data_IF_550930454607
#
_entry.id   IF_550930454607
#
_cell.length_a   1.000
_cell.length_b   1.000
_cell.length_c   1.000
_cell.angle_alpha   90.00
_cell.angle_beta   90.00
_cell.angle_gamma   90.00
#
_symmetry.space_group_name_H-M   'P 1'
#
loop_
_entity.id
_entity.type
_entity.pdbx_description
1 polymer ?
#
# COMPACT_ATOMS: atom_id res chain seq x y z
N UNK A 1 -19.98 -7.24 -0.94
CA UNK A 1 -19.18 -5.53 -1.23
C UNK A 1 -18.89 -5.08 -0.18
N UNK A 2 -17.42 -4.58 -0.81
CA UNK A 2 -16.67 -3.89 0.20
C UNK A 2 -17.41 -2.70 1.05
N UNK A 3 -16.83 -2.72 2.41
CA UNK A 3 -17.43 -2.21 3.00
C UNK A 3 -16.88 -0.41 3.24
N UNK A 4 -17.45 0.63 2.83
CA UNK A 4 -17.09 2.27 2.93
C UNK A 4 -16.41 2.41 4.60
N UNK A 5 -14.67 1.89 4.39
CA UNK A 5 -14.24 1.61 5.74
C UNK A 5 -12.87 2.02 4.92
N UNK A 6 -11.88 3.11 5.81
CA UNK A 6 -10.43 3.18 5.09
C UNK A 6 -9.76 2.87 6.78
N UNK A 7 -9.23 2.15 6.32
CA UNK A 7 -8.29 1.47 7.35
C UNK A 7 -6.65 1.86 7.15
N UNK A 8 -6.37 2.51 8.31
CA UNK A 8 -4.94 3.21 7.88
C UNK A 8 -3.93 2.75 9.46
N UNK A 9 -2.50 2.79 9.29
CA UNK A 9 -1.90 2.53 10.44
C UNK A 9 -1.10 3.84 11.20
N UNK A 10 -0.90 4.11 11.85
CA UNK A 10 -0.01 4.75 12.79
C UNK A 10 0.51 4.52 14.52
N UNK A 11 1.99 3.86 14.60
CA UNK A 11 1.78 3.36 15.31
C UNK A 11 3.02 3.96 16.03
N UNK A 12 4.06 5.08 15.72
CA UNK A 12 5.09 6.23 16.41
C UNK A 12 4.31 6.79 17.65
N UNK A 13 2.81 7.52 17.37
CA UNK A 13 2.40 8.09 18.27
C UNK A 13 2.85 10.00 18.33
N UNK A 14 4.07 9.90 17.26
CA UNK A 14 4.15 11.21 16.84
C UNK A 14 3.50 12.09 15.82
N UNK A 15 3.50 13.20 15.88
CA UNK A 15 2.57 14.02 15.29
C UNK A 15 2.89 13.86 14.10
N UNK A 16 1.45 13.91 12.84
CA UNK A 16 1.54 13.31 11.27
C UNK A 16 2.52 14.52 10.71
N UNK A 17 3.48 14.10 10.05
CA UNK A 17 4.42 15.17 8.89
C UNK A 17 3.02 15.72 8.16
N UNK A 18 3.70 16.57 7.35
CA UNK A 18 3.11 17.23 6.52
C UNK A 18 2.22 16.56 5.66
N UNK A 19 3.09 15.66 4.86
CA UNK A 19 2.71 14.69 3.66
C UNK A 19 1.48 13.98 4.26
N UNK A 20 1.06 13.26 5.47
CA UNK A 20 0.15 12.25 5.76
C UNK A 20 -1.10 13.11 6.12
N UNK A 21 -0.83 14.43 6.84
CA UNK A 21 -1.95 15.27 6.75
C UNK A 21 -2.71 15.51 5.59
N UNK A 22 -1.78 15.76 4.52
CA UNK A 22 -2.31 16.33 3.00
C UNK A 22 -2.70 15.13 2.69
N UNK A 23 -2.44 13.77 3.00
CA UNK A 23 -2.90 12.50 2.54
C UNK A 23 -4.13 12.20 3.04
N UNK A 24 -4.62 12.51 4.37
CA UNK A 24 -5.74 11.78 4.90
C UNK A 24 -6.38 13.13 4.81
N UNK A 25 -6.71 14.71 4.78
CA UNK A 25 -7.36 15.67 3.91
C UNK A 25 -7.90 15.19 2.67
N UNK A 26 -6.92 14.72 1.99
CA UNK A 26 -7.09 13.77 0.25
C UNK A 26 -8.70 13.13 1.03
N UNK A 27 -8.34 12.38 1.71
CA UNK A 27 -9.24 11.07 1.95
C UNK A 27 -10.68 12.14 2.33
N UNK A 28 -10.77 12.85 3.90
CA UNK A 28 -11.96 13.27 3.75
C UNK A 28 -12.75 13.70 2.89
N UNK A 29 -12.06 14.60 2.33
CA UNK A 29 -12.31 15.30 0.91
C UNK A 29 -12.60 14.23 -0.96
N UNK A 30 -12.35 12.84 -1.22
CA UNK A 30 -12.43 12.25 -2.30
C UNK A 30 -13.63 11.37 -1.63
N UNK A 31 -13.38 11.03 -0.38
CA UNK A 31 -14.20 9.76 0.51
C UNK A 31 -15.11 9.96 1.63
N UNK A 32 -16.11 10.93 1.19
CA UNK A 32 -16.95 11.43 2.54
C UNK A 32 -17.95 10.84 3.01
N UNK A 33 -18.35 9.90 2.49
CA UNK A 33 -18.66 8.23 3.22
C UNK A 33 -18.20 7.78 3.43
N UNK A 34 -16.87 7.23 4.00
CA UNK A 34 -16.19 6.48 4.38
C UNK A 34 -15.90 6.59 5.51
N UNK A 35 -15.59 5.51 6.52
CA UNK A 35 -15.43 5.90 7.88
C UNK A 35 -13.93 5.76 7.96
N UNK A 36 -13.36 6.57 8.69
CA UNK A 36 -11.97 6.51 8.65
C UNK A 36 -11.46 5.49 10.07
N UNK A 37 -10.88 4.40 9.85
CA UNK A 37 -10.44 3.65 11.00
C UNK A 37 -9.07 3.62 11.39
N UNK A 38 -8.63 4.27 12.33
CA UNK A 38 -6.48 4.38 12.95
C UNK A 38 -6.84 3.00 13.49
N UNK A 39 -5.53 2.61 13.25
CA UNK A 39 -4.80 1.08 14.04
C UNK A 39 -3.67 1.86 14.85
N UNK A 40 -3.54 1.91 15.88
CA UNK A 40 -2.55 2.15 16.80
C UNK A 40 -1.96 1.17 17.86
N UNK A 41 -1.42 1.55 19.11
CA UNK A 41 -1.17 1.15 19.92
C UNK A 41 -2.43 0.49 20.91
N UNK A 42 -3.43 0.96 20.86
CA UNK A 42 -4.76 0.80 21.59
C UNK A 42 -5.49 0.14 21.05
N UNK A 43 -5.62 0.15 19.49
CA UNK A 43 -6.83 -0.54 18.61
C UNK A 43 -6.48 -2.26 18.09
N UNK A 44 -5.02 -2.73 18.85
CA UNK A 44 -4.38 -4.06 18.10
C UNK A 44 -3.69 -4.48 19.39
N UNK A 45 -3.31 -5.77 19.83
CA UNK A 45 -2.41 -6.38 21.19
C UNK A 45 -1.48 -6.51 19.98
N UNK A 46 -0.12 -6.14 20.56
CA UNK A 46 1.08 -6.55 19.16
C UNK A 46 1.43 -7.63 19.69
N UNK A 47 1.68 -7.88 21.42
CA UNK A 47 2.04 -9.12 21.86
C UNK A 47 1.23 -10.45 20.92
N UNK A 48 0.20 -10.22 20.06
CA UNK A 48 -0.21 -11.60 19.90
C UNK A 48 0.44 -12.62 18.65
N UNK A 49 1.20 -11.62 17.99
CA UNK A 49 1.66 -12.26 16.73
C UNK A 49 3.37 -12.12 16.84
N UNK A 50 4.20 -12.88 16.74
CA UNK A 50 5.40 -12.90 16.91
C UNK A 50 6.42 -11.96 15.91
N UNK A 51 5.74 -12.18 14.72
CA UNK A 51 5.89 -11.13 13.73
C UNK A 51 6.27 -9.49 14.06
N UNK A 52 4.90 -9.08 14.37
CA UNK A 52 4.65 -7.56 14.76
C UNK A 52 4.93 -7.22 16.28
N UNK A 53 5.41 -8.22 17.00
CA UNK A 53 5.79 -7.42 18.26
C UNK A 53 7.41 -7.67 18.00
N UNK A 54 7.84 -8.25 17.66
CA UNK A 54 9.19 -8.25 16.94
C UNK A 54 10.01 -6.97 16.52
N UNK A 55 9.10 -6.59 15.31
CA UNK A 55 8.69 -5.64 14.41
C UNK A 55 8.51 -3.63 15.36
N UNK A 56 7.77 -4.02 16.34
CA UNK A 56 7.69 -2.56 17.11
C UNK A 56 8.48 -3.07 18.05
N UNK A 57 9.43 -3.70 18.32
CA UNK A 57 10.66 -3.64 19.81
C UNK A 57 11.56 -3.10 19.07
N UNK A 58 11.67 -3.33 17.36
CA UNK A 58 12.80 -2.86 16.92
C UNK A 58 12.68 -1.43 16.29
N UNK A 59 11.06 -1.01 16.51
CA UNK A 59 10.70 0.37 15.80
C UNK A 59 10.43 0.70 14.29
N UNK A 60 10.36 -0.34 13.97
CA UNK A 60 9.97 -0.68 12.39
C UNK A 60 8.28 -0.65 12.52
N UNK A 61 7.73 0.18 12.19
CA UNK A 61 6.15 0.13 12.30
C UNK A 61 6.14 -0.19 10.99
N UNK A 62 6.00 0.04 9.64
CA UNK A 62 5.96 -1.06 8.37
C UNK A 62 5.91 -2.34 8.61
N UNK A 63 7.00 -2.78 9.56
CA UNK A 63 6.68 -4.46 9.25
C UNK A 63 5.42 -4.48 10.45
N UNK A 64 5.39 -3.99 11.33
CA UNK A 64 3.95 -3.96 12.71
C UNK A 64 2.81 -3.93 11.14
N UNK A 65 2.47 -2.99 10.20
CA UNK A 65 1.81 -2.20 9.58
C UNK A 65 1.61 -3.29 8.44
N UNK A 66 2.12 -4.44 8.15
CA UNK A 66 2.25 -5.50 6.67
C UNK A 66 1.03 -6.46 7.59
N UNK A 67 1.10 -6.69 8.74
CA UNK A 67 0.32 -7.68 9.47
C UNK A 67 -1.00 -6.95 9.48
N UNK A 68 -0.69 -5.78 10.39
CA UNK A 68 -2.13 -5.42 10.75
C UNK A 68 -3.29 -4.75 9.40
N UNK A 69 -2.69 -4.21 8.77
CA UNK A 69 -3.48 -4.45 7.00
C UNK A 69 -4.49 -5.17 6.66
N UNK A 70 -3.36 -6.57 6.73
CA UNK A 70 -4.44 -7.57 6.48
C UNK A 70 -5.31 -8.26 7.51
N UNK A 71 -4.90 -7.94 8.66
CA UNK A 71 -5.97 -8.53 9.93
C UNK A 71 -6.94 -7.48 9.79
N UNK A 72 -7.07 -6.21 9.59
CA UNK A 72 -7.98 -5.20 9.84
C UNK A 72 -8.91 -5.49 8.28
N UNK A 73 -8.07 -5.78 7.46
CA UNK A 73 -9.54 -6.09 5.93
C UNK A 73 -10.25 -7.57 6.53
N UNK A 74 -9.44 -8.45 6.95
CA UNK A 74 -9.95 -9.64 7.43
C UNK A 74 -11.70 -9.67 8.58
N UNK A 75 -11.11 -8.89 9.48
CA UNK A 75 -11.72 -8.86 10.55
C UNK A 75 -12.84 -7.72 10.62
N UNK A 76 -12.71 -6.47 9.71
CA UNK A 76 -14.11 -5.62 9.03
C UNK A 76 -14.32 -5.13 8.28
N UNK A 77 -13.31 -6.43 7.02
CA UNK A 77 -13.59 -5.95 5.34
C UNK A 77 -13.17 -3.99 5.49
N UNK A 78 -13.42 -3.39 3.73
CA UNK A 78 -12.86 -2.09 3.87
C UNK A 78 -12.03 -2.18 3.33
N UNK A 79 -11.25 -1.19 3.07
CA UNK A 79 -9.77 -0.41 2.11
C UNK A 79 -8.76 0.00 3.26
N UNK A 80 -7.47 -0.80 3.07
CA UNK A 80 -6.34 0.08 3.73
C UNK A 80 -5.24 0.86 2.74
N UNK A 81 -5.77 1.81 2.91
CA UNK A 81 -4.18 2.96 2.67
C UNK A 81 -3.15 2.99 3.67
N UNK A 82 -1.91 3.02 3.04
CA UNK A 82 -1.05 3.85 4.37
C UNK A 82 -0.93 5.03 4.14
N UNK A 83 -0.51 5.64 5.81
CA UNK A 83 -0.86 7.14 5.65
C UNK A 83 -0.26 7.58 4.63
N UNK A 84 0.05 7.67 3.84
CA UNK A 84 1.30 8.26 2.98
C UNK A 84 0.53 8.09 1.37
N UNK A 85 -0.47 7.45 0.98
CA UNK A 85 -1.65 7.83 0.06
C UNK A 85 -2.55 8.83 -0.21
N UNK A 86 -1.95 9.55 -1.33
CA UNK A 86 -3.45 10.68 -1.64
C UNK A 86 -4.14 9.94 -2.25
N UNK A 87 -4.97 10.40 -2.02
CA UNK A 87 -6.67 10.17 -2.97
C UNK A 87 -7.41 11.07 -3.98
N UNK A 88 -7.32 11.08 -5.68
CA UNK A 88 -7.93 11.93 -6.39
C UNK A 88 -9.45 11.64 -6.97
N UNK A 89 -9.52 9.97 -6.61
CA UNK A 89 -10.79 10.10 -7.10
C UNK A 89 -11.59 9.06 -5.87
N UNK A 90 -12.70 8.69 -5.73
CA UNK A 90 -13.59 8.21 -4.97
C UNK A 90 -12.99 6.49 -5.35
N UNK A 91 -13.01 5.47 -4.28
CA UNK A 91 -13.17 4.21 -4.86
C UNK A 91 -14.20 3.14 -4.90
N UNK A 92 -15.76 4.31 -5.02
CA UNK A 92 -16.63 3.59 -5.22
C UNK A 92 -16.54 1.96 -6.68
N UNK A 93 -15.89 2.80 -7.07
CA UNK A 93 -15.81 1.51 -8.43
C UNK A 93 -15.15 0.17 -8.20
N UNK A 94 -14.77 0.28 -7.11
CA UNK A 94 -14.10 -1.08 -6.57
C UNK A 94 -14.78 -1.36 -5.11
N UNK A 95 -15.92 -1.49 -5.17
CA UNK A 95 -16.58 -1.82 -3.66
C UNK A 95 -17.03 -3.32 -4.34
N UNK A 96 -17.08 -3.50 -5.76
CA UNK A 96 -18.22 -4.43 -6.28
C UNK A 96 -17.09 -6.10 -6.23
N UNK A 97 -15.50 -5.94 -5.84
CA UNK A 97 -15.12 -6.65 -6.30
C UNK A 97 -14.90 -7.45 -4.44
N UNK A 98 -14.63 -8.45 -4.75
CA UNK A 98 -14.62 -9.74 -3.14
C UNK A 98 -13.49 -9.48 -2.35
N UNK A 99 -12.22 -8.70 -3.23
CA UNK A 99 -11.04 -8.46 -2.78
C UNK A 99 -10.26 -7.61 -4.07
N UNK A 100 -9.30 -6.65 -3.89
CA UNK A 100 -8.79 -6.09 -4.74
C UNK A 100 -7.74 -5.18 -4.33
N UNK A 101 -6.36 -5.56 -5.27
CA UNK A 101 -5.17 -4.57 -5.11
C UNK A 101 -4.81 -3.88 -6.70
N UNK A 102 -3.36 -3.20 -6.43
CA UNK A 102 -3.05 -2.79 -7.60
C UNK A 102 -1.92 -3.57 -8.28
N UNK A 103 -0.89 -3.30 -8.84
CA UNK A 103 0.39 -3.46 -9.84
C UNK A 103 1.21 -2.20 -9.24
N UNK A 104 2.38 -2.82 -8.56
CA UNK A 104 3.87 -1.64 -8.07
C UNK A 104 4.78 -2.60 -8.74
N UNK A 105 5.50 -1.05 -9.77
CA UNK A 105 6.60 -1.72 -10.71
C UNK A 105 7.69 -1.55 -9.86
N UNK A 106 8.96 -2.32 -10.20
CA UNK A 106 10.16 -2.34 -9.09
C UNK A 106 11.39 -2.86 -10.50
N UNK A 107 12.21 -2.09 -10.28
CA UNK A 107 13.60 -2.57 -11.55
C UNK A 107 14.64 -3.35 -10.50
N UNK A 108 15.10 -4.38 -11.02
CA UNK A 108 16.34 -5.13 -10.80
C UNK A 108 17.24 -5.14 -11.68
N UNK A 109 18.36 -4.51 -12.04
CA UNK A 109 19.16 -4.45 -12.96
C UNK A 109 18.31 -4.05 -14.54
N UNK A 110 18.19 -3.14 -14.62
CA UNK A 110 16.91 -2.11 -15.44
C UNK A 110 16.27 -3.14 -16.47
N UNK A 111 15.48 -4.49 -15.55
CA UNK A 111 14.52 -5.30 -15.93
C UNK A 111 13.52 -4.64 -14.77
N UNK A 112 12.47 -4.21 -15.52
CA UNK A 112 11.15 -3.95 -14.57
C UNK A 112 10.44 -5.00 -14.30
N UNK A 113 10.11 -5.30 -12.73
CA UNK A 113 9.27 -6.39 -12.52
C UNK A 113 7.60 -5.99 -11.63
N UNK A 114 6.84 -6.70 -11.59
CA UNK A 114 5.66 -6.13 -10.63
C UNK A 114 5.20 -7.06 -9.66
N UNK A 115 5.04 -6.29 -8.48
CA UNK A 115 4.48 -7.00 -7.31
C UNK A 115 3.23 -6.08 -6.86
N UNK A 116 3.10 -6.68 -6.15
CA UNK A 116 1.45 -5.92 -5.74
C UNK A 116 1.48 -4.57 -5.01
N UNK A 117 0.33 -3.55 -5.25
CA UNK A 117 0.51 -2.28 -4.40
C UNK A 117 -0.23 -2.65 -3.16
N UNK A 118 0.70 -2.88 -2.19
CA UNK A 118 -0.26 -3.40 -0.41
C UNK A 118 -0.32 -1.82 0.28
N UNK A 119 -0.02 -1.22 -0.47
CA UNK A 119 -0.25 0.39 0.33
C UNK A 119 -2.01 1.07 -0.09
N UNK A 120 -2.34 0.11 -0.88
CA UNK A 120 -3.95 0.31 -1.70
C UNK A 120 -4.49 -1.31 -1.91
N UNK A 121 -4.86 -1.52 -0.91
CA UNK A 121 -6.21 -2.93 -0.86
C UNK A 121 -7.42 -2.97 -0.08
N UNK A 122 -8.14 -3.68 -0.65
CA UNK A 122 -9.15 -3.76 -0.05
C UNK A 122 -10.35 -4.88 -0.18
N UNK A 123 -11.25 -5.01 0.54
CA UNK A 123 -11.87 -6.74 0.88
C UNK A 123 -13.00 -6.55 1.60
N UNK A 124 -13.75 -7.56 1.09
CA UNK A 124 -15.05 -8.08 2.01
C UNK A 124 -14.21 -8.76 3.44
N UNK A 125 -15.33 -8.61 3.92
CA UNK A 125 -14.69 -9.41 5.73
C UNK A 125 -14.41 -10.76 5.22
N UNK A 126 -13.66 -11.58 6.02
CA UNK A 126 -13.37 -12.74 5.67
C UNK A 126 -12.80 -13.40 4.59
N UNK A 127 -12.53 -12.97 3.64
CA UNK A 127 -12.01 -13.31 2.47
C UNK A 127 -10.86 -14.14 2.78
N UNK A 128 -10.74 -15.41 2.25
CA UNK A 128 -9.99 -16.27 2.48
C UNK A 128 -8.68 -16.77 2.20
N UNK A 129 -8.28 -15.52 1.20
CA UNK A 129 -7.00 -15.06 0.80
C UNK A 129 -6.14 -14.41 2.05
N UNK A 130 -7.11 -13.60 2.45
CA UNK A 130 -6.24 -12.61 3.74
C UNK A 130 -6.30 -13.90 4.82
N UNK A 131 -7.29 -13.96 4.81
CA UNK A 131 -7.29 -15.50 6.18
C UNK A 131 -5.50 -16.39 6.00
N UNK A 132 -5.58 -16.66 4.31
CA UNK A 132 -4.16 -17.55 4.59
C UNK A 132 -3.04 -17.38 4.88
N UNK A 133 -3.00 -15.61 4.06
CA UNK A 133 -2.47 -14.68 4.49
C UNK A 133 -1.66 -14.19 6.39
N UNK A 134 -2.70 -14.38 6.94
CA UNK A 134 -2.68 -14.36 8.22
C UNK A 134 -1.55 -15.40 8.72
N UNK A 135 -2.45 -16.72 8.33
CA UNK A 135 -1.91 -17.37 8.91
C UNK A 135 -0.46 -18.15 8.75
N UNK A 136 0.28 -17.69 7.33
CA UNK A 136 1.52 -17.64 6.90
C UNK A 136 2.31 -16.74 8.44
N UNK A 137 1.85 -15.40 8.39
CA UNK A 137 2.54 -14.60 9.14
C UNK A 137 2.22 -15.00 11.36
N UNK A 138 1.62 -16.20 11.43
CA UNK A 138 1.96 -17.03 12.69
C UNK A 138 3.53 -17.09 12.93
N UNK A 139 3.89 -17.86 11.68
CA UNK A 139 4.78 -18.59 12.23
C UNK A 139 5.92 -17.75 11.72
N UNK A 140 6.13 -16.77 10.98
CA UNK A 140 6.86 -15.92 10.89
C UNK A 140 7.66 -15.01 11.95
N UNK A 141 8.88 -14.76 11.22
CA UNK A 141 9.57 -13.83 12.91
C UNK A 141 10.64 -12.61 11.99
N UNK A 142 10.36 -11.39 12.92
CA UNK A 142 11.05 -10.61 11.57
C UNK A 142 12.50 -10.80 12.47
N UNK A 143 13.40 -10.44 11.30
CA UNK A 143 14.71 -10.28 11.64
C UNK A 143 15.14 -9.15 10.63
N UNK A 144 16.28 -8.08 10.84
CA UNK A 144 16.73 -6.97 9.92
C UNK A 144 17.19 -7.60 8.79
N UNK A 145 18.02 -8.95 8.90
CA UNK A 145 18.30 -9.53 7.66
C UNK A 145 17.27 -10.61 7.23
N UNK A 146 16.06 -10.97 7.44
CA UNK A 146 15.51 -11.70 6.96
C UNK A 146 13.95 -11.02 7.05
N UNK A 147 13.92 -9.91 6.42
CA UNK A 147 12.54 -8.96 6.72
C UNK A 147 12.08 -9.22 4.40
N UNK A 148 10.96 -9.47 4.67
CA UNK A 148 10.07 -9.55 3.37
C UNK A 148 8.81 -9.05 3.63
N UNK A 149 9.11 -7.74 2.36
CA UNK A 149 8.05 -7.02 2.18
C UNK A 149 6.44 -7.78 2.30
N UNK A 150 5.37 -6.83 2.34
CA UNK A 150 3.95 -8.03 2.46
C UNK A 150 3.92 -8.07 0.89
N UNK A 151 3.96 -7.52 0.29
CA UNK A 151 4.43 -7.08 -1.45
C UNK A 151 4.78 -8.59 -1.81
N UNK A 152 5.94 -8.65 -1.33
CA UNK A 152 6.92 -10.16 -1.93
C UNK A 152 5.81 -11.31 -1.46
N UNK A 153 5.86 -11.29 -0.16
CA UNK A 153 5.28 -12.44 1.19
C UNK A 153 3.81 -13.25 0.56
N UNK A 154 3.13 -12.19 -0.44
CA UNK A 154 1.90 -12.44 -0.74
C UNK A 154 1.84 -13.31 -1.95
N UNK A 155 2.83 -12.99 -2.81
CA UNK A 155 3.29 -13.27 -4.11
C UNK A 155 2.87 -15.63 -4.14
N UNK A 156 3.07 -15.51 -3.56
CA UNK A 156 3.09 -16.98 -3.79
C UNK A 156 2.01 -17.60 -3.52
N UNK A 157 1.24 -17.01 -2.60
CA UNK A 157 0.00 -17.89 -2.64
C UNK A 157 -1.13 -17.24 -3.34
N UNK A 158 -0.69 -16.04 -5.07
CA UNK A 158 -1.44 -15.70 -5.55
C UNK A 158 -1.11 -16.79 -7.23
N UNK A 159 0.33 -17.32 -7.41
CA UNK A 159 0.64 -17.79 -8.44
C UNK A 159 -0.31 -19.29 -8.60
N UNK A 160 -0.55 -19.78 -7.63
CA UNK A 160 -1.53 -20.88 -8.12
C UNK A 160 -2.98 -20.84 -8.03
N UNK A 161 -2.63 -19.41 -8.39
CA UNK A 161 -4.59 -18.88 -9.29
C UNK A 161 -4.02 -18.62 -10.32
N UNK A 162 -3.16 -18.18 -10.67
CA UNK A 162 -2.37 -17.74 -12.17
C UNK A 162 -2.06 -16.63 -11.94
N UNK A 163 -2.01 -16.02 -11.03
CA UNK A 163 -1.26 -14.86 -10.81
C UNK A 163 0.54 -14.81 -11.42
N UNK A 164 0.80 -13.76 -12.49
CA UNK A 164 2.34 -13.86 -13.13
C UNK A 164 3.28 -12.99 -12.73
N UNK A 165 2.81 -11.68 -12.26
CA UNK A 165 3.93 -10.70 -12.02
C UNK A 165 3.38 -9.63 -12.97
N UNK A 166 2.91 -9.64 -13.73
CA UNK A 166 2.83 -9.22 -14.77
C UNK A 166 2.07 -7.91 -14.66
N UNK A 167 2.14 -6.36 -15.45
CA UNK A 167 0.97 -5.55 -15.43
C UNK A 167 -0.24 -5.54 -16.33
N UNK A 168 -0.80 -6.23 -15.85
CA UNK A 168 -2.23 -6.97 -16.81
C UNK A 168 -3.13 -6.77 -15.62
N UNK A 169 -4.95 -6.96 -16.29
CA UNK A 169 -6.06 -7.29 -15.26
C UNK A 169 -5.87 -8.45 -14.68
N UNK A 170 -5.85 -8.79 -13.50
CA UNK A 170 -6.25 -10.24 -12.93
C UNK A 170 -7.54 -10.68 -12.64
N UNK A 171 -8.73 -11.37 -12.52
CA UNK A 171 -9.85 -11.77 -12.46
C UNK A 171 -8.90 -13.24 -11.79
N UNK A 172 -8.54 -13.80 -10.40
CA UNK A 172 -8.08 -14.72 -10.25
C UNK A 172 -9.68 -15.46 -9.38
N UNK A 173 -9.29 -16.99 -9.54
CA UNK A 173 -10.45 -17.89 -9.24
C UNK A 173 -10.85 -17.86 -7.90
N UNK A 174 -9.85 -17.30 -6.86
CA UNK A 174 -10.33 -16.87 -5.69
C UNK A 174 -10.85 -16.08 -5.21
N UNK A 175 -11.25 -15.01 -5.94
CA UNK A 175 -11.87 -14.07 -5.55
C UNK A 175 -10.98 -12.45 -5.85
N UNK A 176 -9.80 -12.83 -6.08
CA UNK A 176 -8.39 -11.78 -5.88
C UNK A 176 -8.51 -10.95 -7.41
N UNK A 177 -8.82 -10.04 -7.30
CA UNK A 177 -8.69 -8.69 -8.37
C UNK A 177 -7.29 -7.98 -8.47
N UNK A 178 -6.43 -8.33 -9.38
CA UNK A 178 -5.08 -6.89 -9.43
C UNK A 178 -5.44 -6.49 -10.96
N UNK A 179 -5.33 -4.68 -10.26
CA UNK A 179 -5.55 -3.86 -11.23
C UNK A 179 -4.37 -3.87 -12.03
N UNK A 180 -3.98 -3.46 -13.04
CA UNK A 180 -2.77 -2.75 -13.73
C UNK A 180 -2.67 -1.39 -13.23
N UNK A 181 -1.47 -0.84 -13.26
CA UNK A 181 -0.54 0.15 -12.62
C UNK A 181 -1.41 1.63 -12.86
N UNK A 182 -1.84 1.68 -14.00
CA UNK A 182 -2.85 2.88 -14.50
C UNK A 182 -4.00 3.40 -13.69
N UNK A 183 -4.12 2.32 -13.49
CA UNK A 183 -6.04 1.70 -12.68
C UNK A 183 -6.54 2.21 -11.30
N UNK A 184 -5.29 2.22 -10.31
CA UNK A 184 -5.65 2.48 -8.80
C UNK A 184 -4.70 3.15 -8.87
N UNK A 185 -3.44 3.88 -9.22
CA UNK A 185 -1.96 4.15 -8.53
C UNK A 185 -1.37 4.97 -9.66
N UNK A 186 -0.90 5.54 -10.32
CA UNK A 186 -0.33 6.16 -11.55
C UNK A 186 -0.17 7.57 -11.04
N UNK A 187 1.40 7.94 -11.40
CA UNK A 187 2.21 8.94 -11.10
C UNK A 187 2.52 9.71 -12.63
N UNK A 188 2.62 8.68 -13.07
CA UNK A 188 2.61 9.49 -14.78
C UNK A 188 1.71 9.92 -15.36
N UNK A 189 0.36 9.35 -14.84
CA UNK A 189 -1.07 9.80 -15.64
C UNK A 189 -1.38 11.52 -15.00
N UNK A 190 -1.87 12.14 -16.04
CA UNK A 190 -2.33 13.72 -15.79
C UNK A 190 -3.91 13.75 -15.13
N UNK A 191 -4.43 12.46 -15.92
CA UNK A 191 -5.94 12.07 -15.55
C UNK A 191 -6.80 11.13 -15.23
N UNK A 192 -6.28 9.86 -14.96
CA UNK A 192 -7.25 8.90 -14.86
C UNK A 192 -6.17 8.01 -13.47
N UNK A 193 -5.97 8.67 -12.72
CA UNK A 193 -5.30 8.35 -11.36
C UNK A 193 -5.83 8.48 -10.46
N UNK A 194 -6.49 7.09 -9.80
CA UNK A 194 -7.33 6.97 -8.61
C UNK A 194 -6.96 7.49 -6.99
N UNK A 195 -5.42 7.25 -7.26
CA UNK A 195 -4.50 7.60 -6.08
C UNK A 195 -2.84 8.06 -6.06
N UNK A 196 -2.51 8.56 -5.05
CA UNK A 196 -0.63 8.19 -5.73
C UNK A 196 -0.49 7.74 -4.19
N UNK A 197 0.13 6.25 -4.33
CA UNK A 197 1.09 6.41 -3.02
C UNK A 197 2.87 6.61 -3.18
N UNK A 198 2.97 7.32 -1.78
CA UNK A 198 3.90 8.66 -1.72
C UNK A 198 5.35 7.55 -2.07
N UNK A 199 5.47 6.67 -1.42
CA UNK A 199 6.70 5.77 -1.21
C UNK A 199 7.24 6.46 -0.49
N UNK A 200 7.35 6.65 0.82
CA UNK A 200 8.31 7.53 1.55
C UNK A 200 9.08 6.84 2.08
N UNK A 201 9.10 5.52 2.40
CA UNK A 201 10.15 4.66 2.80
C UNK A 201 10.73 5.06 4.48
N UNK A 202 9.57 5.54 5.06
CA UNK A 202 9.93 6.05 6.49
C UNK A 202 10.92 4.75 7.42
N UNK A 203 11.04 3.85 6.95
CA UNK A 203 11.58 2.75 6.99
C UNK A 203 13.44 2.46 7.07
N UNK A 204 13.36 3.02 5.65
CA UNK A 204 14.98 3.70 4.76
C UNK A 204 14.95 4.50 5.39
N UNK A 205 16.64 5.18 5.25
CA UNK A 205 17.42 6.42 5.40
C UNK A 205 17.14 6.99 4.00
N UNK A 206 16.32 7.35 3.22
CA UNK A 206 16.09 8.36 2.13
C UNK A 206 15.78 9.53 2.44
N UNK A 207 16.73 10.49 1.55
CA UNK A 207 16.57 11.83 1.76
C UNK A 207 15.17 12.32 1.26
N UNK A 208 14.52 13.35 1.85
CA UNK A 208 13.35 13.93 1.60
C UNK A 208 13.09 14.47 0.00
N UNK A 209 12.27 13.60 -0.69
CA UNK A 209 12.18 14.45 -2.27
C UNK A 209 11.89 16.12 -1.92
N UNK A 210 12.43 16.72 -3.52
CA UNK A 210 11.99 17.50 -3.67
C UNK A 210 10.65 18.58 -3.63
N UNK A 211 10.09 19.73 -3.78
CA UNK A 211 8.60 20.23 -3.97
C UNK A 211 8.45 19.92 -5.30
N UNK A 212 9.95 20.07 -6.20
CA UNK A 212 9.38 20.07 -7.68
C UNK A 212 8.63 18.55 -8.06
N UNK A 213 9.47 17.26 -7.00
CA UNK A 213 8.90 15.98 -7.56
C UNK A 213 7.74 16.07 -7.15
N UNK A 214 7.40 16.26 -5.63
CA UNK A 214 5.79 16.23 -5.63
C UNK A 214 4.98 17.02 -6.60
N UNK A 215 5.64 18.37 -7.08
CA UNK A 215 4.36 19.01 -7.84
C UNK A 215 4.38 18.17 -8.95
N UNK A 216 5.52 17.92 -9.79
CA UNK A 216 5.45 16.82 -10.58
C UNK A 216 4.73 16.02 -11.16
N UNK A 217 4.98 14.45 -9.84
CA UNK A 217 4.50 13.72 -9.30
C UNK A 217 2.55 13.64 -9.78
N UNK A 218 2.25 14.99 -9.27
CA UNK A 218 0.97 15.16 -9.19
C UNK A 218 -0.18 15.53 -10.03
N UNK A 219 0.69 16.47 -10.79
CA UNK A 219 0.42 16.83 -12.42
C UNK A 219 0.77 15.21 -13.26
N UNK A 220 0.89 14.49 -13.15
CA UNK A 220 1.58 13.66 -14.59
C UNK A 220 2.79 14.11 -14.86
N UNK A 221 3.58 15.00 -14.74
CA UNK A 221 4.75 15.48 -15.16
C UNK A 221 6.20 14.65 -14.96
N UNK A 222 6.09 13.53 -14.23
CA UNK A 222 7.23 12.98 -13.52
C UNK A 222 8.50 12.45 -14.76
N UNK A 223 7.75 11.57 -15.99
CA UNK A 223 8.52 11.69 -16.78
C UNK A 223 9.34 13.13 -17.24
N UNK A 224 9.26 14.39 -17.35
CA UNK A 224 9.88 15.40 -17.51
C UNK A 224 10.75 15.98 -16.46
N UNK A 225 10.47 15.60 -14.86
CA UNK A 225 11.12 15.89 -13.80
C UNK A 225 12.54 15.07 -13.60
N UNK A 226 12.51 13.71 -14.32
CA UNK A 226 13.44 12.77 -14.75
C UNK A 226 13.96 13.12 -15.90
N UNK A 227 13.80 13.84 -16.73
CA UNK A 227 14.64 14.52 -17.89
C UNK A 227 15.18 15.79 -17.61
N UNK A 228 14.71 16.45 -16.57
CA UNK A 228 15.68 17.58 -16.11
C UNK A 228 16.90 17.22 -15.17
N UNK A 229 16.52 15.86 -14.41
CA UNK A 229 17.50 15.16 -13.46
C UNK A 229 18.73 14.71 -14.33
N UNK A 230 18.66 14.11 -15.69
CA UNK A 230 19.43 14.05 -16.55
C UNK A 230 20.21 15.14 -16.83
N UNK A 231 19.59 15.91 -17.68
CA UNK A 231 20.20 16.98 -18.02
C UNK A 231 20.97 17.66 -16.87
N UNK A 232 20.75 18.04 -15.77
CA UNK A 232 21.18 18.47 -14.58
C UNK A 232 22.19 17.82 -13.60
N UNK A 233 22.54 16.69 -14.89
CA UNK A 233 23.48 15.80 -13.74
C UNK A 233 23.09 15.31 -12.17
N UNK A 234 21.81 16.43 -11.54
CA UNK A 234 21.54 15.67 -10.53
C UNK A 234 21.12 13.97 -10.27
N UNK A 235 20.69 13.06 -10.91
CA UNK A 235 20.45 12.01 -11.16
C UNK A 235 22.00 11.45 -10.48
N UNK A 236 22.00 10.99 -9.59
CA UNK A 236 22.83 10.03 -8.60
C UNK A 236 22.61 8.17 -8.99
#
# INVERSE_FOLDING_TARGET
MIPKIIHYCWFSGDPYPDLVKRCLRSWERMLPDYKLRLWDGDSFDFDSVPYVKEGMAAKRWAVASDYVRLYALYTEGGIYLDSDVEVFKSFDMFLNNSFFTGTEPYNINDITYYDLECAIMGSEKGHPFLKEALDYYQNVHYTPENHTTVCHALVPFLEKYGYTSENKLYNLSNGVTIYPLDHIHDKYSFYNKSAIHWCQGSWLDYPEKSRLYYFCSRNGLLGFYHLLERITGTRK
#
